data_IF_685699241771
#
_entry.id   IF_685699241771
#
_cell.length_a   1.000
_cell.length_b   1.000
_cell.length_c   1.000
_cell.angle_alpha   90.00
_cell.angle_beta   90.00
_cell.angle_gamma   90.00
#
_symmetry.space_group_name_H-M   'P 1'
#
loop_
_entity.id
_entity.type
_entity.pdbx_description
1 polymer ?
#
# COMPACT_ATOMS: atom_id res chain seq x y z
N UNK A 1 -1.38 -23.70 -36.20
CA UNK A 1 0.27 -24.39 -36.26
C UNK A 1 -0.19 -24.61 -34.39
N UNK A 2 0.18 -25.86 -34.20
CA UNK A 2 0.13 -26.36 -32.65
C UNK A 2 1.38 -25.72 -31.97
N UNK A 3 1.20 -24.51 -30.91
CA UNK A 3 2.13 -24.58 -30.28
C UNK A 3 2.31 -25.47 -29.29
N UNK A 4 3.38 -25.47 -29.44
CA UNK A 4 4.15 -26.76 -28.57
C UNK A 4 4.24 -26.71 -26.97
N UNK A 5 3.20 -27.51 -26.32
CA UNK A 5 2.70 -27.46 -24.88
C UNK A 5 4.23 -26.89 -23.97
N UNK A 6 5.57 -27.40 -24.26
CA UNK A 6 6.96 -27.11 -24.02
C UNK A 6 6.81 -25.42 -23.48
N UNK A 7 7.01 -24.65 -24.92
CA UNK A 7 6.85 -23.01 -25.18
C UNK A 7 5.87 -22.34 -24.84
N UNK A 8 4.50 -22.92 -24.69
CA UNK A 8 3.30 -22.26 -23.31
C UNK A 8 3.93 -22.28 -21.95
N UNK A 9 4.21 -23.54 -21.40
CA UNK A 9 4.49 -23.17 -20.31
C UNK A 9 5.74 -22.47 -19.87
N UNK A 10 6.86 -22.58 -20.79
CA UNK A 10 8.08 -21.51 -20.78
C UNK A 10 7.48 -20.21 -20.58
N UNK A 11 6.44 -19.79 -21.61
CA UNK A 11 5.52 -18.27 -21.82
C UNK A 11 4.88 -17.67 -20.50
N UNK A 12 4.13 -18.81 -19.50
CA UNK A 12 3.26 -18.30 -18.79
C UNK A 12 4.62 -18.66 -17.80
N UNK A 13 5.62 -18.88 -17.61
CA UNK A 13 6.32 -19.04 -16.08
C UNK A 13 7.12 -17.73 -16.13
N UNK A 14 7.45 -17.26 -17.71
CA UNK A 14 8.54 -15.99 -17.59
C UNK A 14 7.31 -14.96 -17.51
N UNK A 15 5.90 -14.89 -18.12
CA UNK A 15 4.96 -13.85 -17.64
C UNK A 15 4.69 -13.97 -15.99
N UNK A 16 4.70 -14.69 -15.58
CA UNK A 16 4.16 -14.97 -14.07
C UNK A 16 5.88 -14.63 -13.08
N UNK A 17 6.76 -14.75 -13.82
CA UNK A 17 7.69 -13.99 -12.72
C UNK A 17 7.62 -12.59 -12.73
N UNK A 18 7.71 -11.97 -13.86
CA UNK A 18 8.01 -10.75 -14.45
C UNK A 18 6.42 -9.95 -13.62
N UNK A 19 5.66 -10.41 -13.54
CA UNK A 19 4.29 -10.11 -12.97
C UNK A 19 4.52 -10.13 -11.11
N UNK A 20 4.97 -11.31 -10.63
CA UNK A 20 5.57 -11.66 -9.10
C UNK A 20 6.50 -10.30 -8.81
N UNK A 21 7.39 -10.05 -10.06
CA UNK A 21 8.47 -8.98 -9.47
C UNK A 21 7.49 -7.58 -9.50
N UNK A 22 7.14 -7.32 -10.31
CA UNK A 22 6.36 -6.02 -10.63
C UNK A 22 5.55 -5.84 -8.93
N UNK A 23 4.44 -6.48 -8.84
CA UNK A 23 3.57 -7.23 -7.34
C UNK A 23 4.52 -6.69 -6.18
N UNK A 24 5.69 -7.55 -6.19
CA UNK A 24 6.98 -7.08 -4.69
C UNK A 24 7.48 -5.99 -4.95
N UNK A 25 7.55 -5.68 -6.28
CA UNK A 25 7.88 -3.72 -6.29
C UNK A 25 6.94 -2.55 -5.78
N UNK A 26 5.65 -3.30 -6.16
CA UNK A 26 4.23 -2.49 -5.65
C UNK A 26 4.35 -2.72 -3.85
N UNK A 27 4.52 -3.73 -3.49
CA UNK A 27 4.26 -3.96 -2.01
C UNK A 27 4.74 -3.49 -1.20
N UNK A 28 6.57 -3.33 -1.90
CA UNK A 28 7.38 -2.32 -1.27
C UNK A 28 6.70 -1.03 -1.07
N UNK A 29 6.39 -1.05 -2.23
CA UNK A 29 6.21 0.79 -2.18
C UNK A 29 5.00 1.28 -1.57
N UNK A 30 3.90 0.70 -1.10
CA UNK A 30 2.56 0.44 -0.62
C UNK A 30 3.33 0.73 0.84
N UNK A 31 3.81 -0.49 1.35
CA UNK A 31 4.68 -0.22 2.33
C UNK A 31 5.44 1.29 3.45
N UNK A 32 5.89 1.38 2.02
CA UNK A 32 6.44 2.72 2.53
C UNK A 32 5.93 3.78 2.61
N UNK A 33 4.72 3.98 1.76
CA UNK A 33 3.56 5.23 1.70
C UNK A 33 3.14 4.82 3.14
N UNK A 34 2.65 3.93 3.75
CA UNK A 34 1.31 3.59 4.52
C UNK A 34 2.43 3.90 5.44
N UNK A 35 3.72 3.70 6.05
CA UNK A 35 4.90 3.94 7.03
C UNK A 35 4.61 5.82 7.04
N UNK A 36 4.95 5.98 6.21
CA UNK A 36 4.72 7.40 5.90
C UNK A 36 3.13 8.57 6.44
N UNK A 37 2.18 7.72 5.97
CA UNK A 37 1.63 8.13 6.65
C UNK A 37 1.06 7.93 8.32
N UNK A 38 1.19 6.63 8.80
CA UNK A 38 1.39 6.32 9.82
C UNK A 38 2.28 7.09 10.58
N UNK A 39 3.12 8.04 10.48
CA UNK A 39 3.97 8.53 10.68
C UNK A 39 3.96 9.87 10.90
N UNK A 40 2.79 10.27 10.23
CA UNK A 40 2.39 12.09 9.62
C UNK A 40 1.29 12.19 10.57
N UNK A 41 0.09 10.67 11.01
CA UNK A 41 -0.71 10.83 11.83
C UNK A 41 -0.69 10.72 13.19
N UNK A 42 1.20 9.92 13.74
CA UNK A 42 1.70 9.95 14.59
C UNK A 42 1.91 11.01 15.77
N UNK A 43 2.29 11.96 14.69
CA UNK A 43 2.92 13.16 15.13
C UNK A 43 1.92 14.15 15.39
N UNK A 44 0.50 14.07 14.36
CA UNK A 44 -0.34 15.40 14.50
C UNK A 44 -1.05 15.32 15.26
N UNK A 45 -1.34 14.42 16.38
CA UNK A 45 -2.15 14.70 17.76
C UNK A 45 -1.50 15.61 18.65
N UNK A 46 -0.21 15.53 19.04
CA UNK A 46 0.82 16.42 19.96
C UNK A 46 0.91 17.82 18.91
N UNK A 47 0.85 17.87 17.64
CA UNK A 47 0.98 19.02 17.15
C UNK A 47 -0.39 20.08 17.16
N UNK A 48 -1.33 19.28 17.14
CA UNK A 48 -2.70 19.67 17.03
C UNK A 48 -2.92 20.24 18.39
N UNK A 49 -2.61 19.35 19.44
CA UNK A 49 -3.01 20.03 21.37
C UNK A 49 -2.07 20.77 21.29
N UNK A 50 -0.72 21.53 21.00
CA UNK A 50 0.49 22.32 20.93
C UNK A 50 -0.36 23.52 20.40
N UNK A 51 -1.22 23.60 19.31
CA UNK A 51 -1.82 24.70 18.27
C UNK A 51 -2.97 25.01 19.05
N UNK A 52 -3.83 24.17 19.40
CA UNK A 52 -4.74 24.49 20.73
C UNK A 52 -4.51 25.04 22.10
N UNK A 53 -3.59 25.10 22.47
CA UNK A 53 -2.88 25.71 23.54
C UNK A 53 -2.38 26.81 23.57
N UNK A 54 -2.20 27.41 22.02
CA UNK A 54 -2.08 29.34 21.95
C UNK A 54 -3.41 29.89 22.02
N UNK A 55 -4.28 29.37 22.53
CA UNK A 55 -5.37 29.93 23.09
C UNK A 55 -6.65 30.41 21.76
N UNK A 56 -7.70 30.96 22.88
CA UNK A 56 -9.28 31.15 21.47
C UNK A 56 -9.08 32.13 20.54
N UNK A 57 -8.44 31.66 19.64
CA UNK A 57 -7.99 32.84 18.46
C UNK A 57 -9.22 32.15 16.91
N UNK A 58 -9.63 33.23 15.99
CA UNK A 58 -10.38 32.45 15.42
C UNK A 58 -9.64 31.48 14.29
N UNK A 59 -7.78 31.92 14.20
CA UNK A 59 -6.86 31.66 13.04
C UNK A 59 -6.46 30.78 13.90
N UNK A 60 -6.58 30.04 15.51
CA UNK A 60 -6.19 29.04 15.84
C UNK A 60 -7.56 27.89 15.57
N UNK A 61 -8.83 28.38 15.80
CA UNK A 61 -9.81 27.09 15.56
C UNK A 61 -9.51 26.85 13.68
N UNK A 62 -9.12 27.56 13.20
CA UNK A 62 -8.99 27.55 11.48
C UNK A 62 -8.00 26.67 11.43
N UNK A 63 -6.68 26.78 11.97
CA UNK A 63 -6.00 25.68 12.21
C UNK A 63 -6.00 24.13 12.53
N UNK A 64 -6.67 24.55 13.69
CA UNK A 64 -7.29 22.83 14.20
C UNK A 64 -7.92 22.69 13.24
N UNK A 65 -9.02 22.99 12.53
CA UNK A 65 -10.20 22.44 11.83
C UNK A 65 -9.21 21.80 10.73
N UNK A 66 -8.47 22.77 10.31
CA UNK A 66 -7.73 21.95 8.92
C UNK A 66 -7.03 20.82 9.05
N UNK A 67 -6.37 20.94 10.48
CA UNK A 67 -5.64 19.83 10.67
C UNK A 67 -6.25 18.71 10.69
N UNK A 68 -7.82 18.64 11.69
CA UNK A 68 -8.28 17.35 12.06
C UNK A 68 -8.73 17.16 10.30
N UNK A 69 -9.41 17.64 9.56
CA UNK A 69 -9.54 17.41 8.01
C UNK A 69 -8.70 16.45 7.51
N UNK A 70 -7.46 16.97 7.56
CA UNK A 70 -6.38 16.19 6.56
C UNK A 70 -5.66 14.90 7.63
N UNK A 71 -6.12 14.98 8.76
CA UNK A 71 -5.65 14.03 9.38
C UNK A 71 -6.48 12.56 9.26
N UNK A 72 -8.17 13.06 8.86
CA UNK A 72 -9.23 11.84 8.65
C UNK A 72 -8.80 11.59 7.50
N UNK A 73 -8.24 12.69 6.41
CA UNK A 73 -8.34 11.99 5.04
C UNK A 73 -7.09 11.00 5.00
N UNK A 74 -5.67 11.32 6.06
CA UNK A 74 -4.18 10.25 5.58
C UNK A 74 -5.21 9.22 6.83
N UNK A 75 -5.97 8.83 7.75
CA UNK A 75 -6.60 7.54 8.29
C UNK A 75 -6.94 7.20 6.85
N UNK A 76 -8.17 7.83 6.13
CA UNK A 76 -8.79 6.71 5.15
C UNK A 76 -7.87 6.39 3.89
N UNK A 77 -6.89 7.24 3.50
CA UNK A 77 -5.38 6.64 2.62
C UNK A 77 -4.66 5.54 3.85
N UNK A 78 -4.44 5.54 4.55
CA UNK A 78 -3.73 4.51 5.41
C UNK A 78 -4.82 3.34 5.12
N UNK A 79 -5.65 3.48 5.63
CA UNK A 79 -6.99 1.90 5.19
C UNK A 79 -6.69 1.76 4.28
N UNK A 80 -7.39 2.23 2.98
CA UNK A 80 -7.55 2.11 2.08
C UNK A 80 -6.34 1.34 1.50
N UNK A 81 -5.19 1.70 1.61
CA UNK A 81 -2.98 1.21 1.66
C UNK A 81 -3.23 0.04 2.10
N UNK A 82 -3.45 0.37 3.51
CA UNK A 82 -3.61 -1.57 4.07
C UNK A 82 -4.61 -2.41 3.25
N UNK A 83 -5.66 -2.23 3.11
CA UNK A 83 -6.69 -3.40 2.30
C UNK A 83 -6.09 -3.39 1.10
N UNK A 84 -5.34 -2.71 0.03
CA UNK A 84 -4.59 -2.79 -1.27
C UNK A 84 -3.46 -3.45 -1.34
N UNK A 85 -2.51 -3.48 -0.18
CA UNK A 85 -1.33 -4.33 0.12
C UNK A 85 -1.71 -5.90 0.80
N UNK A 86 -3.13 -6.41 1.65
CA UNK A 86 -3.65 -7.25 2.00
C UNK A 86 -3.71 -7.81 1.00
N UNK A 87 -4.76 -7.49 0.03
CA UNK A 87 -4.78 -7.88 -1.31
C UNK A 87 -3.61 -8.24 -2.68
N UNK A 88 -2.55 -7.26 -2.62
CA UNK A 88 -1.87 -7.56 -3.20
C UNK A 88 -0.54 -8.77 -2.60
N UNK A 89 -0.64 -8.69 -1.55
CA UNK A 89 0.32 -9.91 -0.59
C UNK A 89 -0.50 -11.51 -1.04
N UNK A 90 -2.01 -11.44 -0.96
CA UNK A 90 -2.80 -12.56 -1.81
C UNK A 90 -2.37 -12.69 -3.19
N UNK A 91 -2.04 -11.90 -3.63
CA UNK A 91 -2.37 -12.70 -4.98
C UNK A 91 -0.45 -12.57 -5.24
N UNK A 92 0.80 -12.29 -4.62
CA UNK A 92 2.03 -12.72 -4.85
C UNK A 92 2.22 -14.25 -4.19
N UNK A 93 1.27 -13.83 -3.29
CA UNK A 93 1.15 -15.83 -2.77
C UNK A 93 0.83 -16.72 -3.47
N UNK A 94 -0.26 -16.72 -4.44
CA UNK A 94 -0.98 -17.15 -5.54
C UNK A 94 -0.29 -17.52 -6.64
N UNK A 95 0.91 -16.48 -6.95
CA UNK A 95 1.64 -16.29 -7.83
C UNK A 95 3.06 -17.08 -7.99
N UNK A 96 3.31 -17.17 -6.50
CA UNK A 96 4.54 -18.24 -6.05
C UNK A 96 4.26 -19.78 -6.18
N UNK A 97 2.91 -20.12 -5.79
CA UNK A 97 2.13 -21.25 -5.93
C UNK A 97 2.25 -22.12 -6.97
N UNK A 98 1.73 -20.84 -8.26
CA UNK A 98 1.22 -21.04 -9.42
C UNK A 98 2.88 -21.53 -9.94
N UNK A 99 3.56 -20.66 -9.62
CA UNK A 99 5.09 -20.89 -10.23
C UNK A 99 5.60 -22.31 -9.59
N UNK A 100 5.41 -22.59 -8.36
CA UNK A 100 5.59 -23.78 -8.17
C UNK A 100 5.23 -25.05 -8.85
N UNK A 101 4.08 -24.82 -8.82
CA UNK A 101 3.13 -26.13 -9.32
C UNK A 101 3.60 -26.20 -11.23
N UNK A 102 4.04 -25.06 -11.66
CA UNK A 102 4.58 -25.15 -13.06
C UNK A 102 5.88 -25.90 -13.26
N UNK A 103 6.50 -25.62 -11.98
CA UNK A 103 7.71 -26.41 -11.90
C UNK A 103 7.87 -27.64 -11.66
N UNK A 104 6.84 -28.03 -10.71
CA UNK A 104 6.86 -30.02 -10.19
C UNK A 104 6.39 -30.38 -11.42
N UNK A 105 5.03 -29.93 -12.66
CA UNK A 105 4.65 -30.50 -13.69
C UNK A 105 6.12 -30.41 -14.74
#
# INVERSE_FOLDING_TARGET
MATDPIDVKQNIIRMLREELLADVTLENNLFLELNRYLDQLRNRDPEMLRVEELGDHPLIKFGVNIMGKSTRVDMMNSHNLMSTRTDLMRTIAEKEELLKNYRAV
#
